data_IF_886211567668
#
_entry.id   IF_886211567668
#
_cell.length_a   1.000
_cell.length_b   1.000
_cell.length_c   1.000
_cell.angle_alpha   90.00
_cell.angle_beta   90.00
_cell.angle_gamma   90.00
#
_symmetry.space_group_name_H-M   'P 1'
#
loop_
_entity.id
_entity.type
_entity.pdbx_description
1 polymer ?
#
# COMPACT_ATOMS: atom_id res chain seq x y z
N UNK A 1 -12.81 12.88 -11.34
CA UNK A 1 -12.46 13.10 -10.79
C UNK A 1 -11.88 11.65 -10.06
N UNK A 2 -10.84 11.84 -8.71
CA UNK A 2 -10.57 10.42 -8.60
C UNK A 2 -9.91 10.71 -6.89
N UNK A 3 -10.12 9.99 -6.44
CA UNK A 3 -9.67 10.13 -4.76
C UNK A 3 -8.92 8.94 -3.80
N UNK A 4 -8.00 9.06 -3.48
CA UNK A 4 -6.60 8.97 -3.12
C UNK A 4 -6.90 9.08 -1.13
N UNK A 5 -7.32 7.80 -1.29
CA UNK A 5 -7.62 7.31 0.71
C UNK A 5 -6.37 6.53 1.38
N UNK A 6 -6.18 7.68 2.01
CA UNK A 6 -4.68 7.36 2.97
C UNK A 6 -5.03 7.53 4.32
N UNK A 7 -3.99 6.64 5.58
CA UNK A 7 -3.89 6.90 6.49
C UNK A 7 -3.29 5.44 6.78
N UNK A 8 -3.10 5.18 8.53
CA UNK A 8 -1.98 4.39 9.13
C UNK A 8 -3.57 2.92 8.84
N UNK A 9 -2.80 1.68 9.09
CA UNK A 9 -3.26 0.86 9.62
C UNK A 9 -4.49 0.53 10.74
N UNK A 10 -5.80 0.02 10.37
CA UNK A 10 -6.55 0.57 11.50
C UNK A 10 -7.45 1.98 11.89
N UNK A 11 -7.06 2.76 10.51
CA UNK A 11 -7.92 3.97 10.69
C UNK A 11 -9.13 4.16 10.47
N UNK A 12 -9.21 3.15 9.29
CA UNK A 12 -10.64 2.94 8.62
C UNK A 12 -11.15 3.28 7.13
N UNK A 13 -9.27 3.26 6.50
CA UNK A 13 -9.76 3.22 4.99
C UNK A 13 -10.82 2.73 4.31
N UNK A 14 -10.89 1.41 4.29
CA UNK A 14 -11.90 0.93 3.51
C UNK A 14 -13.23 1.14 3.87
N UNK A 15 -13.52 2.10 4.85
CA UNK A 15 -14.58 1.56 5.23
C UNK A 15 -15.17 3.58 4.80
N UNK A 16 -14.22 4.02 4.43
CA UNK A 16 -14.28 5.55 3.92
C UNK A 16 -14.38 5.13 2.59
N UNK A 17 -14.02 4.34 1.81
CA UNK A 17 -13.91 3.82 0.14
C UNK A 17 -15.18 3.47 -0.19
N UNK A 18 -15.98 2.55 0.80
CA UNK A 18 -17.18 2.38 0.46
C UNK A 18 -17.89 3.22 0.64
N UNK A 19 -17.78 4.43 1.42
CA UNK A 19 -18.84 5.87 1.74
C UNK A 19 -18.43 6.48 0.33
N UNK A 20 -17.40 6.73 -0.32
CA UNK A 20 -16.91 7.74 -1.25
C UNK A 20 -17.88 6.76 -2.98
N UNK A 21 -17.95 5.21 -2.59
CA UNK A 21 -18.07 4.44 -3.74
C UNK A 21 -19.79 4.80 -3.57
N UNK A 22 -20.25 4.92 -2.73
CA UNK A 22 -21.65 5.38 -2.62
C UNK A 22 -22.29 6.52 -3.16
N UNK A 23 -21.47 7.34 -2.83
CA UNK A 23 -21.72 8.73 -3.45
C UNK A 23 -21.11 8.81 -4.60
N UNK A 24 -20.41 8.36 -4.74
CA UNK A 24 -20.12 8.45 -6.38
C UNK A 24 -20.04 7.49 -7.37
N UNK A 25 -20.89 7.13 -7.74
CA UNK A 25 -20.96 5.58 -8.03
C UNK A 25 -20.44 5.39 -9.59
N UNK A 26 -20.06 6.39 -10.22
CA UNK A 26 -19.50 6.46 -11.31
C UNK A 26 -17.69 6.15 -11.31
N UNK A 27 -17.39 6.11 -9.80
CA UNK A 27 -15.97 5.78 -9.83
C UNK A 27 -15.79 4.07 -9.62
N UNK A 28 -15.08 3.54 -10.23
CA UNK A 28 -13.98 2.41 -9.84
C UNK A 28 -13.69 2.63 -7.95
N UNK A 29 -13.80 1.75 -7.42
CA UNK A 29 -13.15 0.98 -6.10
C UNK A 29 -11.57 0.45 -6.37
N UNK A 30 -10.33 0.91 -5.93
CA UNK A 30 -9.53 -0.26 -5.93
C UNK A 30 -8.85 0.18 -5.09
N UNK A 31 -8.76 -1.53 -4.42
CA UNK A 31 -8.58 -2.02 -3.03
C UNK A 31 -7.10 -2.00 -2.61
N UNK A 32 -6.37 -2.09 -1.66
CA UNK A 32 -5.21 -2.81 -1.47
C UNK A 32 -5.12 -3.90 -1.76
N UNK A 33 -3.82 -4.26 -2.59
CA UNK A 33 -4.00 -5.96 -3.48
C UNK A 33 -4.63 -6.01 -5.12
N UNK A 34 -5.65 -5.36 -4.72
CA UNK A 34 -6.18 -5.10 -6.66
C UNK A 34 -4.63 -4.31 -7.01
N UNK A 35 -5.45 -4.91 -8.88
CA UNK A 35 -4.57 -4.41 -9.94
C UNK A 35 -4.74 -2.83 -9.96
N UNK A 36 -4.07 -2.16 -9.63
CA UNK A 36 -3.65 -0.37 -9.48
C UNK A 36 -3.25 -0.05 -10.61
N UNK A 37 -3.46 1.18 -11.49
CA UNK A 37 -2.84 1.99 -12.52
C UNK A 37 -1.52 2.71 -11.72
N UNK A 38 -1.47 3.18 -10.59
CA UNK A 38 -0.76 3.83 -9.73
C UNK A 38 0.20 3.36 -8.71
N UNK A 39 -0.46 2.11 -8.25
CA UNK A 39 0.55 1.51 -7.15
C UNK A 39 0.70 -0.29 -7.50
N UNK A 40 1.62 -1.05 -7.00
CA UNK A 40 1.63 -2.27 -7.07
C UNK A 40 1.96 -2.71 -5.32
N UNK A 41 1.58 -2.10 -4.64
CA UNK A 41 1.99 -3.19 -3.11
C UNK A 41 1.18 -4.12 -3.59
N UNK A 42 1.08 -5.40 -2.86
CA UNK A 42 0.67 -6.86 -2.79
C UNK A 42 1.02 -7.29 -4.19
N UNK A 43 1.34 -7.29 -5.26
CA UNK A 43 1.43 -7.49 -6.80
C UNK A 43 3.02 -7.80 -7.21
N UNK A 44 3.19 -9.23 -8.02
CA UNK A 44 4.70 -9.43 -8.37
C UNK A 44 4.80 -8.80 -9.66
N UNK A 45 5.90 -8.19 -10.24
CA UNK A 45 6.37 -7.50 -11.26
C UNK A 45 7.41 -8.71 -11.83
N UNK A 46 6.66 -9.33 -12.85
CA UNK A 46 7.27 -10.21 -13.12
C UNK A 46 7.61 -9.84 -14.92
N UNK A 47 8.74 -10.55 -15.13
CA UNK A 47 9.45 -10.34 -17.05
C UNK A 47 8.04 -11.77 -17.78
N UNK A 48 8.21 -11.66 -19.00
CA UNK A 48 7.66 -12.60 -19.27
C UNK A 48 8.16 -14.34 -19.30
N UNK A 49 9.33 -14.30 -19.39
CA UNK A 49 10.54 -15.75 -18.58
C UNK A 49 9.72 -15.96 -17.23
N UNK A 50 9.80 -15.27 -16.51
CA UNK A 50 9.31 -15.22 -15.10
C UNK A 50 7.95 -15.57 -14.72
N UNK A 51 7.33 -14.93 -15.54
CA UNK A 51 5.30 -15.13 -15.26
C UNK A 51 5.46 -16.60 -16.12
N UNK A 52 6.19 -17.08 -17.11
CA UNK A 52 6.35 -18.55 -17.94
C UNK A 52 6.53 -19.73 -16.61
N UNK A 53 7.44 -18.94 -16.47
CA UNK A 53 8.12 -20.46 -14.99
C UNK A 53 7.10 -20.17 -13.81
N UNK A 54 6.64 -19.03 -13.21
CA UNK A 54 5.26 -19.35 -12.35
C UNK A 54 4.65 -20.03 -12.49
N UNK A 55 4.24 -20.07 -14.34
CA UNK A 55 2.66 -20.45 -14.31
C UNK A 55 2.64 -22.04 -15.02
N UNK A 56 4.03 -22.62 -15.26
CA UNK A 56 4.67 -23.87 -14.99
C UNK A 56 4.24 -24.55 -14.14
N UNK A 57 5.46 -23.72 -12.32
CA UNK A 57 5.57 -24.59 -11.49
C UNK A 57 4.60 -24.28 -10.89
N UNK A 58 2.97 -23.59 -10.30
CA UNK A 58 1.97 -23.69 -10.29
C UNK A 58 0.63 -24.07 -10.92
N UNK A 59 0.84 -25.12 -11.97
CA UNK A 59 0.00 -25.81 -12.87
C UNK A 59 -1.13 -25.84 -12.38
N UNK A 60 -1.36 -26.00 -11.34
CA UNK A 60 -3.10 -26.11 -10.46
C UNK A 60 -3.18 -24.34 -10.49
N UNK A 61 -2.55 -23.90 -10.09
CA UNK A 61 -3.24 -22.17 -10.21
C UNK A 61 -3.44 -21.35 -11.41
N UNK A 62 -3.06 -22.02 -12.27
CA UNK A 62 -2.58 -21.03 -14.27
C UNK A 62 -3.95 -20.03 -14.09
N UNK A 63 -5.37 -21.04 -13.86
CA UNK A 63 -6.56 -20.43 -14.39
C UNK A 63 -7.03 -19.20 -13.00
N UNK A 64 -6.66 -19.27 -11.77
CA UNK A 64 -6.44 -17.66 -11.28
C UNK A 64 -5.63 -16.92 -11.41
N UNK A 65 -3.85 -17.50 -11.66
CA UNK A 65 -2.93 -16.43 -11.86
C UNK A 65 -3.46 -15.84 -13.43
N UNK A 66 -3.89 -16.74 -14.52
CA UNK A 66 -4.27 -15.71 -15.18
C UNK A 66 -5.16 -14.79 -15.80
N UNK A 67 -6.13 -15.28 -14.51
CA UNK A 67 -7.01 -14.44 -14.44
C UNK A 67 -7.25 -12.77 -13.43
N UNK A 68 -5.76 -13.14 -12.55
CA UNK A 68 -5.52 -12.12 -12.02
C UNK A 68 -3.79 -11.52 -11.94
N UNK A 69 -3.67 -11.52 -13.35
CA UNK A 69 -2.05 -10.63 -14.42
C UNK A 69 -3.11 -10.18 -15.30
N UNK A 70 -2.19 -8.94 -15.20
CA UNK A 70 -2.47 -7.78 -16.38
C UNK A 70 -1.21 -7.59 -17.21
N UNK A 71 -1.17 -7.52 -18.28
CA UNK A 71 0.09 -7.17 -19.21
C UNK A 71 0.56 -5.79 -18.88
N UNK A 72 1.52 -5.20 -18.85
CA UNK A 72 2.07 -4.05 -19.00
C UNK A 72 3.26 -3.83 -19.53
N UNK A 73 3.43 -3.75 -21.00
CA UNK A 73 4.45 -3.49 -21.83
C UNK A 73 5.16 -4.87 -21.68
N UNK A 74 6.61 -5.07 -21.46
CA UNK A 74 7.25 -6.08 -21.16
C UNK A 74 6.85 -6.89 -19.81
N UNK A 75 6.10 -6.57 -18.92
CA UNK A 75 6.17 -7.32 -17.84
C UNK A 75 4.81 -7.59 -17.43
N UNK A 76 4.15 -8.99 -16.78
CA UNK A 76 3.08 -9.06 -16.11
C UNK A 76 2.82 -8.40 -14.69
N UNK A 77 2.17 -7.79 -14.30
CA UNK A 77 1.87 -7.58 -12.97
C UNK A 77 0.63 -8.56 -12.07
N UNK A 78 1.12 -9.27 -11.41
CA UNK A 78 0.23 -10.37 -10.80
C UNK A 78 -0.07 -10.30 -9.61
N UNK A 79 -1.06 -9.84 -9.44
CA UNK A 79 -1.90 -9.64 -7.79
C UNK A 79 -2.46 -10.93 -6.95
N UNK A 80 -1.19 -11.41 -6.42
CA UNK A 80 -0.98 -12.77 -6.20
C UNK A 80 -1.60 -13.02 -4.76
N UNK A 81 -1.97 -12.35 -4.11
CA UNK A 81 -2.75 -12.16 -2.66
C UNK A 81 -4.10 -12.30 -3.27
N UNK A 82 -4.58 -12.69 -4.07
CA UNK A 82 -6.00 -12.51 -4.34
C UNK A 82 -6.16 -13.86 -5.11
N UNK A 83 -4.81 -14.76 -5.78
CA UNK A 83 -5.01 -15.98 -5.66
C UNK A 83 -5.14 -17.05 -4.89
N UNK A 84 -6.04 -17.95 -4.53
CA UNK A 84 -6.49 -18.77 -2.96
C UNK A 84 -5.02 -19.94 -3.70
N UNK A 85 -4.46 -20.31 -2.56
CA UNK A 85 -3.67 -21.59 -2.12
C UNK A 85 -3.42 -21.54 -0.83
N UNK A 86 -3.55 -22.78 -0.30
CA UNK A 86 -3.02 -23.57 0.88
C UNK A 86 -1.31 -23.78 0.90
N UNK A 87 -0.89 -22.93 -0.20
CA UNK A 87 0.48 -23.82 -0.31
C UNK A 87 1.21 -22.20 0.01
N UNK A 88 1.84 -22.08 1.28
CA UNK A 88 2.84 -20.98 1.51
C UNK A 88 3.50 -20.29 0.88
N UNK A 89 4.59 -21.57 0.06
CA UNK A 89 5.68 -21.32 -0.80
C UNK A 89 5.48 -20.55 -2.09
N UNK A 90 3.92 -20.53 -2.28
CA UNK A 90 3.55 -20.10 -3.61
C UNK A 90 3.36 -18.19 -3.40
N UNK A 91 3.36 -17.60 -2.16
CA UNK A 91 3.13 -16.27 -1.60
C UNK A 91 4.47 -15.77 -1.76
N UNK A 92 5.39 -16.89 -1.12
CA UNK A 92 6.61 -16.24 -1.07
C UNK A 92 7.45 -16.14 -1.86
N UNK A 93 7.08 -16.81 -3.03
CA UNK A 93 7.85 -17.06 -3.82
C UNK A 93 7.36 -15.66 -4.98
N UNK A 94 6.06 -14.94 -4.98
CA UNK A 94 5.87 -14.43 -5.88
C UNK A 94 6.11 -13.10 -4.36
N UNK A 95 5.98 -12.66 -3.33
CA UNK A 95 6.35 -11.62 -2.80
C UNK A 95 8.08 -11.71 -3.24
N UNK A 96 8.74 -12.07 -3.42
CA UNK A 96 9.89 -12.05 -4.16
C UNK A 96 10.10 -10.69 -5.69
N UNK A 97 9.49 -10.47 -6.70
CA UNK A 97 9.39 -10.17 -7.50
C UNK A 97 8.40 -8.68 -6.80
N UNK A 98 7.71 -8.29 -5.58
CA UNK A 98 7.53 -6.95 -5.67
C UNK A 98 8.86 -5.97 -5.64
N UNK A 99 8.19 -4.89 -5.77
CA UNK A 99 8.98 -3.54 -5.73
C UNK A 99 9.57 -3.14 -4.75
N UNK A 100 8.48 -3.24 -3.64
CA UNK A 100 8.66 -3.05 -2.75
C UNK A 100 9.51 -3.63 -1.33
N UNK A 101 9.64 -3.51 -0.06
CA UNK A 101 10.30 -4.48 0.50
C UNK A 101 12.00 -4.43 0.77
N UNK A 102 12.32 -3.12 0.00
CA UNK A 102 13.74 -3.36 -0.62
C UNK A 102 14.53 -4.33 -1.82
N UNK A 103 12.92 -4.58 -2.03
CA UNK A 103 13.73 -5.86 -2.93
C UNK A 103 13.60 -5.31 -4.48
N UNK A 104 13.90 -3.80 -4.50
CA UNK A 104 14.26 -3.21 -6.05
C UNK A 104 15.34 -1.84 -5.43
N UNK A 105 16.29 -1.64 -6.22
CA UNK A 105 17.27 -0.58 -6.06
C UNK A 105 16.21 0.56 -6.13
N UNK A 106 16.51 1.83 -4.49
CA UNK A 106 15.64 3.06 -4.51
C UNK A 106 15.18 4.34 -6.09
N UNK A 107 15.99 3.72 -7.03
CA UNK A 107 16.39 4.45 -8.47
C UNK A 107 15.33 3.84 -9.19
N UNK A 108 15.60 2.14 -9.10
CA UNK A 108 14.50 1.80 -9.94
C UNK A 108 12.85 1.81 -9.48
N UNK A 109 12.66 1.32 -8.31
CA UNK A 109 11.86 1.94 -7.51
C UNK A 109 11.10 3.13 -7.90
N UNK A 110 11.76 4.07 -7.95
CA UNK A 110 11.52 5.71 -8.47
C UNK A 110 10.90 5.76 -9.58
N UNK A 111 11.69 5.13 -10.73
CA UNK A 111 11.85 5.41 -12.17
C UNK A 111 10.27 4.18 -12.29
N UNK A 112 10.09 3.32 -11.83
CA UNK A 112 8.70 2.68 -11.86
C UNK A 112 7.53 2.92 -11.18
N UNK A 113 7.35 4.00 -9.81
CA UNK A 113 6.55 4.50 -9.29
C UNK A 113 6.10 5.70 -10.23
N UNK A 114 7.02 6.50 -10.48
CA UNK A 114 6.99 7.65 -11.20
C UNK A 114 6.44 7.93 -12.46
N UNK A 115 6.83 6.74 -13.45
CA UNK A 115 6.27 6.39 -14.80
C UNK A 115 5.12 5.91 -14.47
N UNK A 116 4.54 4.82 -13.70
CA UNK A 116 2.93 4.72 -13.07
C UNK A 116 2.25 5.84 -13.07
N UNK A 117 2.44 7.10 -12.22
CA UNK A 117 1.95 8.88 -11.93
C UNK A 117 1.81 9.47 -13.49
N UNK A 118 3.11 8.84 -14.22
CA UNK A 118 2.62 10.09 -15.33
C UNK A 118 1.88 9.27 -16.31
N UNK A 119 1.71 8.28 -16.32
CA UNK A 119 1.14 7.69 -17.64
C UNK A 119 0.10 7.22 -16.85
N UNK A 120 -0.81 7.25 -15.66
CA UNK A 120 -2.34 7.32 -15.70
C UNK A 120 -3.18 8.35 -16.16
N UNK A 121 -4.10 7.72 -16.39
CA UNK A 121 -4.85 8.66 -17.50
C UNK A 121 -5.92 9.03 -16.72
N UNK A 122 -5.80 9.08 -15.19
CA UNK A 122 -7.04 9.66 -13.95
C UNK A 122 -8.56 9.12 -14.11
N UNK A 123 -8.49 8.31 -14.80
CA UNK A 123 -9.58 7.63 -14.99
C UNK A 123 -10.42 7.46 -13.45
N UNK A 124 -11.92 7.92 -13.18
CA UNK A 124 -12.66 7.79 -12.06
C UNK A 124 -12.36 7.07 -11.32
N UNK A 125 -11.41 6.63 -10.29
CA UNK A 125 -10.85 5.90 -9.32
C UNK A 125 -11.05 6.38 -7.69
N UNK A 126 -11.38 5.49 -6.98
CA UNK A 126 -11.36 5.74 -5.70
C UNK A 126 -10.00 4.66 -5.09
N UNK A 127 -9.07 4.88 -4.82
CA UNK A 127 -8.16 3.97 -4.45
C UNK A 127 -7.44 4.13 -2.64
N UNK A 128 -7.60 2.76 -2.69
CA UNK A 128 -7.38 2.67 -1.21
C UNK A 128 -5.64 2.19 -1.09
N UNK A 129 -5.15 3.07 -0.22
CA UNK A 129 -3.28 3.34 0.00
C UNK A 129 -2.42 3.13 -0.83
N UNK A 130 -2.98 4.17 -2.03
CA UNK A 130 -2.11 4.27 -3.47
C UNK A 130 -0.95 4.99 -3.26
N UNK A 131 -1.11 6.15 -2.28
CA UNK A 131 -0.56 7.54 -2.58
C UNK A 131 0.71 6.81 -1.74
N UNK A 132 0.56 7.10 -0.23
CA UNK A 132 1.50 6.73 0.93
C UNK A 132 1.81 5.93 1.92
N UNK A 133 0.41 5.09 2.06
CA UNK A 133 1.28 3.97 3.20
C UNK A 133 1.92 3.20 2.50
N UNK A 134 1.36 2.67 1.70
CA UNK A 134 3.08 1.34 1.13
C UNK A 134 4.53 1.94 0.98
N UNK A 135 4.41 3.23 -0.06
CA UNK A 135 5.72 3.60 -0.28
C UNK A 135 6.13 4.38 1.09
N UNK A 136 5.69 4.87 1.83
CA UNK A 136 6.15 5.80 2.69
C UNK A 136 7.10 4.43 3.85
N UNK A 137 6.25 3.46 3.85
CA UNK A 137 6.75 2.49 4.99
C UNK A 137 7.78 1.66 4.35
N UNK A 138 7.65 1.21 3.46
CA UNK A 138 9.27 0.78 2.38
C UNK A 138 10.53 1.88 2.73
N UNK A 139 10.03 3.24 2.51
CA UNK A 139 11.15 3.84 2.40
C UNK A 139 11.88 3.78 4.55
N UNK A 140 11.21 4.32 4.92
CA UNK A 140 11.33 3.70 6.26
C UNK A 140 12.40 2.88 6.67
N UNK A 141 11.28 1.25 6.73
CA UNK A 141 11.60 0.18 6.96
C UNK A 141 12.72 -0.33 6.56
N UNK A 142 12.43 -0.46 5.06
CA UNK A 142 13.67 -1.28 4.15
C UNK A 142 14.62 -0.13 3.42
N UNK A 143 14.55 0.91 3.58
CA UNK A 143 15.23 1.71 2.73
C UNK A 143 16.50 2.74 3.84
N UNK A 144 15.99 2.43 5.32
CA UNK A 144 16.19 3.41 6.30
C UNK A 144 16.38 5.11 5.71
N UNK A 145 15.47 5.53 4.99
CA UNK A 145 15.68 6.91 4.59
C UNK A 145 15.18 7.73 5.53
N UNK A 146 15.44 9.28 5.63
CA UNK A 146 15.24 10.30 6.35
C UNK A 146 13.72 10.57 5.40
N UNK A 147 13.16 11.61 6.41
CA UNK A 147 11.76 11.86 6.52
C UNK A 147 12.27 13.28 5.15
N UNK A 148 13.05 13.74 5.17
CA UNK A 148 13.48 14.99 4.40
C UNK A 148 13.78 14.35 2.75
N UNK A 149 14.01 13.14 2.50
CA UNK A 149 14.40 11.98 1.63
C UNK A 149 13.38 11.71 0.87
N UNK A 150 12.33 11.39 1.76
CA UNK A 150 11.06 11.37 1.63
C UNK A 150 10.19 11.80 1.19
N UNK A 151 10.39 13.00 1.87
CA UNK A 151 9.71 14.72 1.52
C UNK A 151 9.58 14.99 0.00
N UNK A 152 11.28 14.90 -0.15
CA UNK A 152 11.64 14.88 -2.12
C UNK A 152 11.87 14.12 -2.54
N UNK A 153 11.31 12.85 -2.79
CA UNK A 153 10.26 11.63 -3.75
C UNK A 153 8.85 11.98 -3.74
N UNK A 154 8.16 12.98 -3.12
CA UNK A 154 6.88 13.36 -3.07
C UNK A 154 6.68 14.32 -4.22
N UNK A 155 7.96 15.12 -3.70
CA UNK A 155 7.65 16.13 -4.54
C UNK A 155 7.49 16.14 -6.38
N UNK A 156 8.74 15.16 -6.61
CA UNK A 156 8.66 14.45 -7.52
C UNK A 156 7.40 13.53 -7.67
N UNK A 157 6.78 12.69 -7.09
CA UNK A 157 5.55 12.47 -6.95
C UNK A 157 4.32 13.19 -7.53
N UNK A 158 4.03 14.43 -7.07
CA UNK A 158 3.78 16.12 -7.41
C UNK A 158 3.73 16.10 -8.49
N UNK A 159 4.96 16.44 -8.65
CA UNK A 159 5.69 16.47 -10.50
C UNK A 159 4.83 15.61 -11.86
N UNK A 160 4.79 13.86 -11.32
CA UNK A 160 4.54 13.07 -12.19
C UNK A 160 2.90 13.08 -11.83
N UNK A 161 2.17 13.97 -11.05
CA UNK A 161 0.40 14.20 -11.14
C UNK A 161 0.41 15.81 -11.47
N UNK A 162 0.89 15.98 -12.28
CA UNK A 162 0.82 17.33 -12.70
C UNK A 162 -0.28 17.44 -13.78
N UNK A 163 -1.65 17.71 -13.81
CA UNK A 163 -2.14 18.00 -14.60
C UNK A 163 -3.37 16.63 -14.29
N UNK A 164 -3.48 15.80 -13.58
CA UNK A 164 -4.57 15.18 -13.06
C UNK A 164 -5.31 15.76 -12.19
N UNK A 165 -6.64 15.16 -12.32
CA UNK A 165 -7.62 15.72 -11.20
C UNK A 165 -8.09 14.62 -10.48
N UNK A 166 -7.59 14.90 -8.82
CA UNK A 166 -7.36 14.09 -7.52
C UNK A 166 -8.30 14.74 -6.41
N UNK A 167 -8.85 14.31 -5.41
CA UNK A 167 -8.74 14.62 -3.83
C UNK A 167 -7.87 13.48 -3.07
N UNK A 168 -7.50 14.39 -1.81
CA UNK A 168 -6.68 12.89 -1.11
C UNK A 168 -7.59 13.08 0.45
N UNK A 169 -7.63 12.12 0.44
CA UNK A 169 -8.56 11.98 1.48
C UNK A 169 -7.62 10.92 2.83
N UNK A 170 -7.15 12.53 3.67
CA UNK A 170 -6.22 11.72 5.19
C UNK A 170 -6.84 10.79 5.98
N UNK A 171 -7.28 9.97 6.82
CA UNK A 171 -7.48 9.27 8.21
C UNK A 171 -6.42 9.62 9.42
N UNK A 172 -6.50 10.72 9.88
CA UNK A 172 -5.70 11.20 10.93
C UNK A 172 -6.55 9.91 12.03
N UNK A 173 -5.59 9.39 13.26
CA UNK A 173 -6.17 8.87 14.05
C UNK A 173 -5.36 9.39 15.30
N UNK A 174 -6.23 9.58 16.40
CA UNK A 174 -5.95 10.94 17.00
C UNK A 174 -5.26 9.65 17.94
N UNK A 175 -5.90 8.23 18.52
CA UNK A 175 -5.22 7.50 19.06
C UNK A 175 -4.92 6.39 18.17
N UNK A 176 -3.80 5.60 18.00
CA UNK A 176 -3.19 5.07 17.06
C UNK A 176 -3.31 3.34 17.54
N UNK A 177 -3.13 3.73 19.41
CA UNK A 177 -3.33 2.27 20.10
C UNK A 177 -5.01 1.67 20.17
N UNK A 178 -5.28 2.79 20.53
CA UNK A 178 -6.97 2.25 20.05
C UNK A 178 -7.38 1.66 18.58
N UNK A 179 -7.29 2.72 17.84
CA UNK A 179 -7.44 2.08 16.42
C UNK A 179 -7.03 1.09 15.78
N UNK A 180 -5.56 0.82 16.91
CA UNK A 180 -5.21 -0.52 16.42
C UNK A 180 -5.18 -1.96 16.89
N UNK A 181 -5.98 -1.62 18.41
CA UNK A 181 -6.30 -3.03 19.25
C UNK A 181 -8.25 -3.32 18.81
N UNK A 182 -8.58 -2.44 17.99
CA UNK A 182 -9.62 -2.22 17.68
C UNK A 182 -9.69 -3.08 16.34
N UNK A 183 -9.08 -2.58 15.41
CA UNK A 183 -8.37 -3.84 13.97
C UNK A 183 -8.27 -4.91 14.43
N UNK A 184 -6.79 -5.34 15.66
CA UNK A 184 -6.73 -6.61 15.95
C UNK A 184 -8.05 -7.46 16.38
N UNK A 185 -8.87 -6.89 17.41
CA UNK A 185 -10.50 -7.65 18.14
C UNK A 185 -11.11 -8.07 16.82
N UNK A 186 -10.85 -7.39 15.87
CA UNK A 186 -12.00 -7.49 14.62
C UNK A 186 -11.54 -8.12 13.36
N UNK A 187 -10.14 -8.39 13.81
CA UNK A 187 -9.47 -9.11 12.69
C UNK A 187 -9.38 -10.26 13.04
N UNK A 188 -9.35 -11.22 14.00
CA UNK A 188 -9.16 -11.93 14.32
C UNK A 188 -9.66 -13.35 13.63
N UNK A 189 -8.94 -14.42 13.48
CA UNK A 189 -10.05 -15.45 12.77
C UNK A 189 -10.78 -16.68 13.29
N UNK A 190 -11.52 -17.33 12.77
CA UNK A 190 -12.38 -18.28 13.27
C UNK A 190 -12.52 -18.83 14.57
N UNK A 191 -11.20 -19.02 14.86
CA UNK A 191 -10.14 -19.44 15.93
C UNK A 191 -10.18 -18.80 17.16
N UNK A 192 -10.69 -17.15 16.44
CA UNK A 192 -9.91 -16.54 17.76
C UNK A 192 -8.72 -16.23 17.55
N UNK A 193 -7.69 -16.66 16.77
CA UNK A 193 -6.57 -16.42 16.54
C UNK A 193 -5.91 -14.89 16.20
N UNK A 194 -5.07 -13.44 16.75
CA UNK A 194 -4.76 -12.59 15.94
C UNK A 194 -3.62 -12.88 14.73
N UNK A 195 -3.96 -13.59 13.60
CA UNK A 195 -3.02 -13.69 12.34
C UNK A 195 -2.84 -12.53 12.03
N UNK A 196 -3.27 -11.69 11.62
CA UNK A 196 -2.79 -10.31 11.04
C UNK A 196 -1.92 -9.61 12.07
N UNK A 197 -2.71 -9.12 13.05
CA UNK A 197 -1.47 -8.61 14.09
C UNK A 197 -0.41 -9.09 14.27
N UNK A 198 -0.55 -10.47 14.44
CA UNK A 198 1.32 -11.32 14.72
C UNK A 198 1.95 -11.01 12.90
N UNK A 199 1.26 -11.11 11.94
CA UNK A 199 1.96 -10.71 10.58
C UNK A 199 2.52 -9.19 10.47
N UNK A 200 1.72 -8.31 11.13
CA UNK A 200 1.87 -6.51 11.43
C UNK A 200 3.08 -7.03 12.49
N UNK A 201 3.40 -7.20 13.70
CA UNK A 201 4.46 -7.23 14.43
C UNK A 201 5.82 -8.18 13.20
N UNK A 202 5.45 -9.06 13.21
CA UNK A 202 6.38 -9.86 12.34
C UNK A 202 7.05 -9.13 11.20
N UNK A 203 6.49 -8.59 10.32
CA UNK A 203 6.71 -7.38 9.37
C UNK A 203 7.45 -6.45 10.15
N UNK A 204 6.97 -5.56 11.22
CA UNK A 204 7.75 -4.48 11.46
C UNK A 204 8.89 -4.50 12.06
N UNK A 205 9.23 -5.83 13.00
CA UNK A 205 10.45 -6.50 13.84
C UNK A 205 11.48 -6.74 13.11
N UNK A 206 10.92 -7.63 12.33
CA UNK A 206 11.64 -8.03 10.75
C UNK A 206 12.54 -6.97 9.95
N UNK A 207 11.84 -6.02 9.83
CA UNK A 207 12.42 -5.07 9.09
C UNK A 207 13.98 -4.35 9.39
N UNK A 208 14.82 -3.88 8.23
CA UNK A 208 16.01 -3.95 8.37
C UNK A 208 15.98 -2.57 9.88
N UNK A 209 15.26 -1.40 9.58
CA UNK A 209 14.95 0.00 10.58
C UNK A 209 14.97 -0.85 12.00
N UNK A 210 14.22 -1.73 12.34
CA UNK A 210 13.84 -2.52 13.46
C UNK A 210 15.14 -3.25 13.75
N UNK A 211 15.51 -3.61 13.05
CA UNK A 211 16.79 -5.09 13.60
C UNK A 211 18.33 -4.32 13.64
N UNK A 212 18.39 -2.89 13.38
CA UNK A 212 19.20 -2.23 13.26
C UNK A 212 19.05 -1.15 14.55
N UNK A 213 17.65 -1.27 15.15
CA UNK A 213 17.66 -0.47 15.99
C UNK A 213 16.88 -1.16 17.41
N UNK A 214 17.00 -2.46 17.31
CA UNK A 214 17.00 -3.52 18.32
C UNK A 214 15.44 -2.91 18.52
N UNK A 215 14.26 -2.40 18.39
CA UNK A 215 13.29 -2.43 18.50
C UNK A 215 12.26 -4.16 17.82
N UNK A 216 11.46 -4.79 19.19
CA UNK A 216 10.82 -5.59 18.60
C UNK A 216 9.66 -5.45 19.72
N UNK A 217 9.07 -4.57 20.41
CA UNK A 217 8.26 -4.48 21.30
C UNK A 217 6.95 -3.78 20.41
N UNK A 218 5.77 -4.29 21.10
CA UNK A 218 4.33 -3.75 21.02
C UNK A 218 4.69 -1.77 20.45
N UNK A 219 5.13 -1.06 21.68
CA UNK A 219 5.21 0.21 21.98
C UNK A 219 6.02 0.83 21.42
N UNK A 220 7.44 0.08 20.37
CA UNK A 220 8.30 0.50 19.43
C UNK A 220 7.02 0.59 18.09
N UNK A 221 6.46 -0.55 17.71
CA UNK A 221 5.85 -0.71 16.30
C UNK A 221 4.63 0.96 16.75
N UNK A 222 4.07 1.07 17.82
CA UNK A 222 3.30 2.08 18.27
C UNK A 222 4.05 3.69 18.15
N UNK A 223 5.27 3.67 18.25
CA UNK A 223 5.95 4.48 18.01
C UNK A 223 6.17 4.96 16.74
N UNK A 224 6.57 4.22 15.83
CA UNK A 224 7.22 3.91 14.10
C UNK A 224 5.88 4.10 13.49
N UNK A 225 4.22 3.69 13.76
CA UNK A 225 3.24 4.13 13.50
C UNK A 225 2.75 5.75 13.53
N UNK A 226 3.07 6.35 14.95
CA UNK A 226 3.15 7.82 15.76
C UNK A 226 3.84 8.53 14.46
N UNK A 227 5.21 8.02 14.35
CA UNK A 227 5.74 8.81 13.25
C UNK A 227 5.50 8.89 11.77
N UNK A 228 5.16 7.88 11.21
CA UNK A 228 5.15 7.82 10.36
C UNK A 228 3.49 8.46 9.79
N UNK A 229 2.46 8.39 10.58
CA UNK A 229 1.75 9.07 10.50
C UNK A 229 1.72 10.57 10.26
N UNK A 230 2.96 10.80 11.79
CA UNK A 230 3.21 12.49 11.53
C UNK A 230 3.95 13.03 10.08
N UNK A 231 4.47 11.59 9.55
CA UNK A 231 5.17 12.14 8.18
C UNK A 231 4.35 12.14 7.11
N UNK A 232 3.45 11.25 6.89
CA UNK A 232 2.29 11.12 6.59
C UNK A 232 1.07 12.55 5.96
N UNK A 233 1.07 13.35 7.26
CA UNK A 233 1.13 14.56 7.07
C UNK A 233 1.73 15.56 7.19
N UNK A 234 2.77 15.51 6.97
CA UNK A 234 3.97 16.41 6.97
C UNK A 234 3.82 16.76 5.15
N UNK A 235 3.81 15.88 4.80
CA UNK A 235 3.94 15.40 3.25
C UNK A 235 2.82 15.59 2.42
N UNK A 236 1.12 15.42 3.24
CA UNK A 236 -0.01 15.96 2.59
C UNK A 236 0.27 17.65 2.47
N UNK A 237 0.68 18.19 3.65
CA UNK A 237 0.02 19.46 4.43
C UNK A 237 1.53 20.39 3.08
N UNK A 238 2.59 19.40 3.17
CA UNK A 238 3.78 20.45 2.64
C UNK A 238 3.93 20.50 0.85
N UNK A 239 3.38 19.19 0.44
CA UNK A 239 3.38 19.14 -0.96
C UNK A 239 2.12 18.84 -1.70
N UNK A 240 0.88 18.52 -1.19
CA UNK A 240 -0.18 18.45 -1.36
C UNK A 240 -1.22 19.20 -1.08
N UNK A 241 -1.01 20.17 -0.19
CA UNK A 241 -2.14 20.75 0.33
C UNK A 241 -3.28 21.29 -0.14
N UNK A 242 -3.55 21.95 -1.25
CA UNK A 242 -4.60 22.25 -2.14
C UNK A 242 -5.37 20.67 -2.94
N UNK A 243 -4.97 19.68 -1.76
CA UNK A 243 -5.73 18.57 -2.48
C UNK A 243 -6.06 17.63 -1.47
N UNK A 244 -5.69 18.13 -0.31
CA UNK A 244 -5.93 17.76 1.05
C UNK A 244 -7.06 18.05 1.60
N UNK A 245 -8.13 16.39 2.04
CA UNK A 245 -8.68 16.31 2.90
C UNK A 245 -8.22 15.64 4.55
N UNK A 246 -8.68 16.35 5.28
CA UNK A 246 -8.24 15.54 6.53
C UNK A 246 -9.35 15.18 7.48
N UNK A 247 -9.74 14.02 7.72
CA UNK A 247 -10.38 13.33 8.31
C UNK A 247 -10.18 12.88 9.90
N UNK A 248 -10.76 12.90 10.58
CA UNK A 248 -11.01 12.22 11.64
C UNK A 248 -11.36 10.72 11.49
N UNK A 249 -10.18 9.65 12.62
CA UNK A 249 -10.92 8.53 11.84
C UNK A 249 -11.84 7.88 12.72
N UNK A 250 -13.08 7.45 12.41
CA UNK A 250 -14.60 6.32 12.39
C UNK A 250 -15.31 8.04 12.96
N UNK A 251 -15.35 9.31 12.26
CA UNK A 251 -15.87 10.36 11.99
C UNK A 251 -16.50 10.47 10.36
N UNK A 252 -16.83 9.82 9.69
CA UNK A 252 -17.04 9.71 8.73
C UNK A 252 -17.87 10.93 8.02
N UNK A 253 -18.34 12.10 8.65
CA UNK A 253 -18.79 12.81 7.53
C UNK A 253 -18.27 13.54 6.32
N UNK A 254 -18.72 13.50 5.24
CA UNK A 254 -18.82 13.62 3.94
C UNK A 254 -19.74 14.89 3.14
#
# INVERSE_FOLDING_TARGET
MNFLVEGIQGSGKSTLVRKLSEKHPSCTAVMEGDYSPIELAWCARLSEAQYSEVLEQWNDLQDQLRCKSHKEGNYWIVCYTQVKSENRDFYQQLENFEIYNGRTTFEEYMDIVLKRYRNWQGDSNIFECSLLQNAVEDMILFRDMSDDAILSFYKEVRSALKGKEYEIYYIESPDIGKNLNAARVERVDKDGNEIWFNMLMEYFINSPYAKKRSLNKYEDLLTHLQHRQTLELRICREVFSEKLNVIKSKTYDL
#
